data_IF_258473135403
#
_entry.id   IF_258473135403
#
_cell.length_a   1.000
_cell.length_b   1.000
_cell.length_c   1.000
_cell.angle_alpha   90.00
_cell.angle_beta   90.00
_cell.angle_gamma   90.00
#
_symmetry.space_group_name_H-M   'P 1'
#
loop_
_entity.id
_entity.type
_entity.pdbx_description
1 polymer ?
#
# COMPACT_ATOMS: atom_id res chain seq x y z
N UNK A 1 6.32 -23.83 -15.52
CA UNK A 1 5.75 -22.51 -14.93
C UNK A 1 6.93 -21.53 -15.99
N UNK A 2 6.45 -20.98 -16.84
CA UNK A 2 6.73 -19.76 -17.53
C UNK A 2 5.86 -18.46 -17.15
N UNK A 3 6.68 -17.44 -17.54
CA UNK A 3 5.42 -16.01 -17.77
C UNK A 3 6.28 -15.03 -18.81
N UNK A 4 5.35 -14.82 -19.59
CA UNK A 4 5.80 -13.89 -20.88
C UNK A 4 5.53 -12.61 -20.92
N UNK A 5 5.29 -11.44 -21.03
CA UNK A 5 4.98 -10.05 -21.64
C UNK A 5 4.71 -9.98 -23.46
N UNK A 6 5.29 -11.22 -23.77
CA UNK A 6 5.11 -10.67 -25.10
C UNK A 6 5.20 -12.05 -25.84
N UNK A 7 3.69 -12.90 -26.04
CA UNK A 7 3.50 -14.45 -25.70
C UNK A 7 3.21 -14.58 -27.40
N UNK A 8 2.89 -13.51 -28.58
CA UNK A 8 3.01 -13.43 -29.81
C UNK A 8 4.24 -14.06 -30.32
N UNK A 9 5.38 -13.85 -30.08
CA UNK A 9 6.96 -13.53 -29.99
C UNK A 9 7.50 -15.20 -29.95
N UNK A 10 6.28 -16.01 -29.28
CA UNK A 10 6.58 -17.28 -28.89
C UNK A 10 6.79 -18.63 -30.06
N UNK A 11 7.60 -19.17 -30.16
CA UNK A 11 7.57 -20.13 -31.70
C UNK A 11 6.46 -21.58 -31.40
N UNK A 12 5.78 -21.65 -32.63
CA UNK A 12 4.92 -22.67 -32.44
C UNK A 12 5.34 -24.06 -31.77
N UNK A 13 6.62 -24.18 -31.79
CA UNK A 13 7.27 -25.49 -30.97
C UNK A 13 7.70 -25.67 -29.77
N UNK A 14 7.90 -24.12 -29.09
CA UNK A 14 7.08 -23.87 -27.78
C UNK A 14 5.94 -23.99 -27.25
N UNK A 15 5.12 -22.82 -28.04
CA UNK A 15 3.44 -22.98 -27.71
C UNK A 15 2.79 -24.47 -27.41
N UNK A 16 3.12 -25.39 -28.39
CA UNK A 16 2.80 -26.99 -28.18
C UNK A 16 2.99 -27.37 -26.68
N UNK A 17 3.92 -26.56 -26.11
CA UNK A 17 4.33 -27.25 -25.29
C UNK A 17 3.95 -27.17 -23.69
N UNK A 18 3.37 -26.05 -24.00
CA UNK A 18 2.64 -25.20 -23.20
C UNK A 18 1.01 -25.86 -23.47
N UNK A 19 0.82 -26.60 -22.43
CA UNK A 19 -1.09 -26.99 -22.37
C UNK A 19 -2.08 -26.15 -22.12
N UNK A 20 -1.39 -25.24 -20.89
CA UNK A 20 -2.21 -24.36 -20.26
C UNK A 20 -1.77 -22.90 -20.18
N UNK A 21 -2.43 -22.28 -21.06
CA UNK A 21 -2.46 -20.91 -21.14
C UNK A 21 -3.38 -20.04 -20.41
N UNK A 22 -2.53 -19.23 -19.41
CA UNK A 22 -3.82 -18.46 -18.30
C UNK A 22 -3.15 -16.94 -18.21
N UNK A 23 -4.15 -16.43 -18.58
CA UNK A 23 -4.10 -15.02 -18.89
C UNK A 23 -4.30 -14.29 -17.74
N UNK A 24 -3.44 -13.39 -17.29
CA UNK A 24 -3.12 -12.44 -16.10
C UNK A 24 -3.77 -11.21 -16.68
N UNK A 25 -4.82 -11.01 -15.87
CA UNK A 25 -5.33 -9.34 -16.25
C UNK A 25 -5.19 -8.80 -15.29
N UNK A 26 -5.29 -6.89 -15.63
CA UNK A 26 -4.91 -5.95 -14.77
C UNK A 26 -6.33 -6.33 -13.74
N UNK A 27 -5.26 -6.11 -11.88
CA UNK A 27 -5.91 -5.84 -11.00
C UNK A 27 -7.78 -5.15 -10.92
N UNK A 28 -8.72 -5.38 -10.71
CA UNK A 28 -9.95 -5.11 -10.17
C UNK A 28 -9.81 -3.69 -9.28
N UNK A 29 -10.57 -2.97 -8.78
CA UNK A 29 -10.90 -2.55 -7.38
C UNK A 29 -10.76 -3.00 -6.37
N UNK A 30 -11.12 -3.85 -6.10
CA UNK A 30 -11.23 -4.12 -4.98
C UNK A 30 -9.26 -5.47 -4.99
N UNK A 31 -9.51 -6.17 -6.12
CA UNK A 31 -7.72 -6.49 -5.99
C UNK A 31 -6.99 -5.18 -5.83
N UNK A 32 -6.90 -4.26 -6.45
CA UNK A 32 -5.97 -3.12 -5.95
C UNK A 32 -6.11 -2.36 -4.80
N UNK A 33 -7.04 -2.41 -3.81
CA UNK A 33 -7.31 -2.06 -2.38
C UNK A 33 -6.80 -2.97 -1.55
N UNK A 34 -6.86 -4.32 -1.84
CA UNK A 34 -6.31 -4.86 -1.54
C UNK A 34 -4.73 -5.45 -1.61
N UNK A 35 -4.11 -4.72 -1.89
CA UNK A 35 -2.44 -4.48 -2.87
C UNK A 35 -2.24 -3.70 -2.16
N UNK A 36 -3.30 -2.31 -1.92
CA UNK A 36 -2.47 -1.13 -1.43
C UNK A 36 -2.52 -1.92 0.33
N UNK A 37 -3.46 -2.65 0.59
CA UNK A 37 -3.58 -3.44 1.89
C UNK A 37 -2.72 -3.84 2.30
N UNK A 38 -2.36 -4.61 1.50
CA UNK A 38 -1.00 -5.73 1.73
C UNK A 38 0.41 -4.93 1.78
N UNK A 39 0.75 -3.91 0.72
CA UNK A 39 2.15 -3.05 0.69
C UNK A 39 2.02 -2.64 2.29
N UNK A 40 0.84 -1.93 2.67
CA UNK A 40 0.95 -1.21 4.01
C UNK A 40 1.08 -2.10 5.18
N UNK A 41 0.84 -3.05 5.05
CA UNK A 41 1.71 -4.19 5.81
C UNK A 41 1.13 -4.04 7.05
N UNK A 42 2.27 -4.09 8.40
CA UNK A 42 1.99 -3.39 9.57
C UNK A 42 2.61 -2.04 10.19
N UNK A 43 2.75 -1.21 9.37
CA UNK A 43 2.91 0.16 9.11
C UNK A 43 1.80 0.96 9.73
N UNK A 44 2.25 1.91 10.71
CA UNK A 44 1.02 2.92 11.63
C UNK A 44 0.45 3.45 10.49
N UNK A 45 -0.70 3.04 10.13
CA UNK A 45 -1.64 4.28 9.49
C UNK A 45 -2.70 4.84 9.84
N UNK A 46 -2.73 5.85 9.52
CA UNK A 46 -3.83 7.29 10.74
C UNK A 46 -4.68 7.71 8.99
N UNK A 47 -5.27 6.56 8.55
CA UNK A 47 -6.44 7.02 7.65
C UNK A 47 -7.81 7.21 8.43
N UNK A 48 -8.26 8.47 8.07
CA UNK A 48 -9.51 8.98 8.60
C UNK A 48 -10.07 9.35 7.44
N UNK A 49 -11.41 8.81 7.37
CA UNK A 49 -12.79 9.19 6.39
C UNK A 49 -13.43 9.82 7.11
N UNK A 50 -13.63 11.31 5.57
CA UNK A 50 -14.65 12.01 6.53
C UNK A 50 -16.18 11.40 6.56
N UNK A 51 -17.00 11.16 7.66
CA UNK A 51 -18.64 10.52 7.12
C UNK A 51 -19.38 12.06 6.53
N UNK A 52 -20.87 11.60 6.31
CA UNK A 52 -21.28 12.94 5.67
C UNK A 52 -21.90 13.80 6.51
N UNK A 53 -21.12 13.73 7.94
CA UNK A 53 -21.34 14.90 8.43
C UNK A 53 -20.11 15.67 9.57
N UNK A 54 -19.41 15.23 8.09
CA UNK A 54 -17.63 15.60 8.46
C UNK A 54 -16.72 15.00 9.92
N UNK A 55 -17.53 13.94 10.60
CA UNK A 55 -16.37 13.45 11.19
C UNK A 55 -15.68 12.69 11.29
N UNK A 56 -14.21 12.27 11.51
CA UNK A 56 -13.00 11.41 11.31
C UNK A 56 -13.19 10.39 11.47
N UNK A 57 -14.29 9.37 10.87
CA UNK A 57 -14.03 7.68 10.95
C UNK A 57 -12.37 7.36 10.53
N UNK A 58 -12.26 6.79 11.74
CA UNK A 58 -10.66 5.73 11.39
C UNK A 58 -10.45 4.45 10.98
N UNK A 59 -10.14 3.92 9.59
CA UNK A 59 -10.55 2.59 9.28
C UNK A 59 -9.96 1.76 10.20
N UNK A 60 -11.16 0.80 10.87
CA UNK A 60 -10.98 -0.09 11.90
C UNK A 60 -9.95 -1.35 11.12
N UNK A 61 -9.44 -1.70 11.36
CA UNK A 61 -8.23 -2.94 11.55
C UNK A 61 -8.87 -3.83 12.50
N UNK A 62 -9.51 -3.34 12.82
CA UNK A 62 -10.48 -4.33 13.96
C UNK A 62 -10.35 -3.29 15.47
N UNK A 63 -11.52 -3.52 16.21
CA UNK A 63 -11.72 -2.84 17.22
C UNK A 63 -11.41 -3.04 18.26
N UNK A 64 -10.73 -2.07 19.66
CA UNK A 64 -10.90 -2.58 20.87
C UNK A 64 -9.11 -2.45 21.19
N UNK A 65 -9.27 -0.96 21.23
CA UNK A 65 -8.13 -0.54 22.24
C UNK A 65 -9.51 0.25 23.87
N UNK A 66 -10.71 -0.40 23.24
CA UNK A 66 -11.68 -0.43 24.85
C UNK A 66 -11.72 -1.16 25.69
N UNK A 67 -11.12 -2.54 24.98
CA UNK A 67 -10.69 -3.25 26.07
C UNK A 67 -8.99 -2.86 26.84
N UNK A 68 -8.59 -2.22 26.56
CA UNK A 68 -7.18 -1.61 26.94
C UNK A 68 -7.45 -1.06 28.11
N UNK A 69 -8.74 -0.21 28.74
CA UNK A 69 -9.01 1.13 29.42
C UNK A 69 -9.43 -0.19 31.19
N UNK A 70 -10.15 -1.14 30.68
CA UNK A 70 -10.69 -1.92 32.19
C UNK A 70 -9.55 -2.70 32.49
N UNK A 71 -8.60 -3.11 32.00
CA UNK A 71 -8.02 -3.97 32.64
C UNK A 71 -6.04 -3.49 33.11
N UNK A 72 -6.13 -2.53 32.70
CA UNK A 72 -4.58 -1.77 33.08
C UNK A 72 -4.29 -0.98 33.91
N UNK A 73 -4.99 -0.97 35.21
CA UNK A 73 -4.36 -0.53 36.66
C UNK A 73 -3.33 -0.70 36.98
N UNK A 74 -2.37 0.13 36.64
CA UNK A 74 -0.77 0.08 36.94
C UNK A 74 0.31 -0.72 35.97
N UNK A 75 0.41 -0.75 35.23
CA UNK A 75 1.73 -0.52 34.34
C UNK A 75 2.53 0.59 33.95
N UNK A 76 4.20 0.82 34.58
CA UNK A 76 4.28 1.54 34.38
C UNK A 76 5.28 2.22 33.27
N UNK A 77 4.22 2.60 32.16
CA UNK A 77 4.92 2.80 30.96
C UNK A 77 6.44 3.35 31.06
N UNK A 78 7.60 2.74 30.59
CA UNK A 78 8.88 3.53 30.63
C UNK A 78 8.51 4.11 29.57
N UNK A 79 8.25 5.67 29.89
CA UNK A 79 8.40 6.93 28.95
C UNK A 79 9.73 6.95 28.45
N UNK A 80 9.44 6.44 26.71
CA UNK A 80 10.95 6.73 25.43
C UNK A 80 10.01 7.68 25.08
N UNK A 81 11.08 9.31 25.55
CA UNK A 81 10.74 10.29 24.74
C UNK A 81 11.34 10.64 22.99
N UNK A 82 10.14 10.39 22.22
CA UNK A 82 10.61 10.70 20.85
C UNK A 82 10.55 11.96 20.68
N UNK A 83 11.33 11.72 19.16
CA UNK A 83 11.56 13.43 18.81
C UNK A 83 11.18 13.53 17.17
N UNK A 84 10.25 14.27 17.09
CA UNK A 84 9.41 14.40 15.97
C UNK A 84 10.50 15.74 15.30
N UNK A 85 10.13 15.72 13.94
CA UNK A 85 10.35 17.16 13.40
C UNK A 85 8.88 18.03 13.51
N UNK A 86 9.72 19.44 14.27
CA UNK A 86 8.81 20.12 14.37
C UNK A 86 8.92 21.62 13.93
N UNK A 87 8.01 22.78 13.95
CA UNK A 87 8.09 24.51 13.55
C UNK A 87 9.52 24.70 14.51
N UNK A 88 10.46 25.53 13.57
CA UNK A 88 11.93 25.92 14.99
C UNK A 88 10.95 27.17 15.92
N UNK A 89 9.49 27.56 15.73
CA UNK A 89 9.07 27.90 17.30
C UNK A 89 8.48 27.31 17.83
N UNK A 90 8.44 26.21 17.87
CA UNK A 90 7.78 25.44 18.69
C UNK A 90 7.99 25.31 20.46
N UNK A 91 7.06 25.21 21.39
CA UNK A 91 7.95 25.11 22.65
C UNK A 91 8.65 23.75 23.07
N UNK A 92 9.35 23.93 23.27
CA UNK A 92 10.82 22.59 23.38
C UNK A 92 11.79 21.85 22.06
N UNK A 93 11.32 23.46 20.99
CA UNK A 93 11.69 22.70 20.22
C UNK A 93 13.51 22.65 20.20
N UNK A 94 14.23 22.02 19.68
CA UNK A 94 15.83 21.62 19.91
C UNK A 94 16.13 21.85 18.43
N UNK A 95 17.20 22.49 18.08
CA UNK A 95 18.13 22.50 16.75
C UNK A 95 19.01 21.18 16.59
N UNK A 96 18.55 20.42 16.33
CA UNK A 96 19.11 19.06 15.53
C UNK A 96 19.49 18.85 14.09
N UNK A 97 20.22 18.38 13.44
CA UNK A 97 19.95 17.37 12.27
C UNK A 97 19.18 16.49 12.11
N UNK A 98 18.78 15.50 11.21
CA UNK A 98 18.22 13.98 11.48
C UNK A 98 19.38 13.28 11.62
N UNK A 99 20.77 13.07 11.23
CA UNK A 99 21.84 12.93 11.35
C UNK A 99 22.30 12.14 12.88
N UNK A 100 21.87 13.70 13.62
CA UNK A 100 22.29 13.67 14.96
C UNK A 100 21.24 13.22 16.04
N UNK A 101 19.80 12.25 15.24
CA UNK A 101 18.72 11.61 15.95
C UNK A 101 19.31 10.38 15.99
N UNK A 102 19.60 9.41 17.15
CA UNK A 102 19.03 7.77 17.34
C UNK A 102 17.94 7.32 17.05
N UNK A 103 18.19 6.42 16.27
CA UNK A 103 17.10 5.15 15.42
C UNK A 103 15.84 5.19 16.61
N UNK A 104 16.79 4.67 17.52
CA UNK A 104 15.37 4.48 19.30
C UNK A 104 14.80 5.63 19.33
N UNK A 105 15.60 6.97 19.24
CA UNK A 105 15.01 8.33 19.56
C UNK A 105 14.08 8.68 18.62
N UNK A 106 14.26 8.36 17.09
CA UNK A 106 13.50 8.63 16.01
C UNK A 106 11.55 8.00 16.21
N UNK A 107 10.86 9.11 15.92
CA UNK A 107 9.50 8.14 15.80
C UNK A 107 9.19 8.97 14.05
N UNK A 108 8.84 7.82 13.36
CA UNK A 108 8.14 8.29 12.27
C UNK A 108 7.24 8.72 11.90
N UNK A 109 6.72 9.46 11.06
CA UNK A 109 5.64 10.14 10.64
C UNK A 109 4.70 9.36 10.50
N UNK A 110 3.06 9.00 11.30
CA UNK A 110 2.07 8.57 10.76
C UNK A 110 1.69 8.49 9.13
N UNK A 111 1.52 7.44 8.27
CA UNK A 111 0.98 7.83 7.53
C UNK A 111 -0.30 8.22 6.91
N UNK A 112 -0.75 9.42 6.22
CA UNK A 112 -1.69 10.09 5.71
C UNK A 112 -2.18 9.57 4.53
N UNK A 113 -3.49 9.88 4.70
CA UNK A 113 -4.40 10.15 3.29
C UNK A 113 -4.01 10.86 2.26
N UNK A 114 -3.21 12.31 2.65
CA UNK A 114 -2.38 13.05 1.76
C UNK A 114 -1.36 12.87 0.94
N UNK A 115 -0.94 11.66 1.69
CA UNK A 115 0.55 11.19 1.13
C UNK A 115 0.47 10.97 0.35
N UNK A 116 -0.83 9.51 0.43
CA UNK A 116 -0.77 9.02 -0.74
C UNK A 116 -1.92 9.19 -2.06
N UNK A 117 -2.12 10.01 -1.95
CA UNK A 117 -2.93 10.98 -2.94
C UNK A 117 -1.61 11.55 -3.65
N UNK A 118 -1.00 12.28 -2.75
CA UNK A 118 0.66 12.92 -3.66
C UNK A 118 1.53 12.24 -4.29
N UNK A 119 1.18 10.85 -3.77
CA UNK A 119 1.86 10.03 -4.22
C UNK A 119 1.06 9.53 -5.84
N UNK A 120 -0.04 9.13 -5.59
CA UNK A 120 -0.96 8.79 -7.24
C UNK A 120 -0.60 9.75 -8.17
N UNK A 121 -0.54 11.36 -7.53
CA UNK A 121 -0.53 12.15 -8.23
C UNK A 121 0.96 12.21 -9.59
N UNK A 122 2.02 11.80 -8.91
CA UNK A 122 2.99 11.20 -9.44
C UNK A 122 3.18 9.94 -9.96
N UNK A 123 2.65 9.24 -9.85
CA UNK A 123 2.39 7.37 -10.43
C UNK A 123 1.75 7.80 -11.29
N UNK A 124 2.21 7.45 -13.11
CA UNK A 124 1.27 7.44 -14.15
C UNK A 124 1.23 5.63 -13.91
N UNK A 125 -0.12 5.65 -15.03
CA UNK A 125 -0.35 4.00 -14.98
C UNK A 125 0.18 3.45 -16.60
N UNK A 126 1.68 2.92 -15.97
CA UNK A 126 2.37 2.70 -17.79
C UNK A 126 1.11 1.48 -18.71
N UNK A 127 0.41 1.43 -18.39
CA UNK A 127 -0.34 -0.32 -19.29
C UNK A 127 -1.26 0.85 -20.11
N UNK A 128 -0.69 0.80 -21.57
CA UNK A 128 -1.79 1.18 -22.20
C UNK A 128 -3.21 0.51 -22.85
N UNK A 129 -4.04 0.84 -23.62
CA UNK A 129 -5.52 0.33 -23.96
C UNK A 129 -5.04 -0.59 -25.26
N UNK A 130 -4.04 -0.12 -25.84
CA UNK A 130 -3.66 -0.39 -27.10
C UNK A 130 -2.90 -1.98 -26.90
N UNK A 131 -2.00 -2.03 -26.42
CA UNK A 131 -1.52 -3.14 -25.74
C UNK A 131 -2.71 -4.47 -25.11
N UNK A 132 -3.61 -3.62 -24.18
CA UNK A 132 -4.61 -4.35 -23.91
C UNK A 132 -5.49 -5.43 -24.84
N UNK A 133 -5.74 -4.95 -26.01
CA UNK A 133 -6.39 -5.32 -27.10
C UNK A 133 -5.19 -6.60 -27.74
N UNK A 134 -3.97 -6.58 -27.62
CA UNK A 134 -3.56 -7.62 -28.27
C UNK A 134 -3.32 -8.58 -27.13
N UNK A 135 -3.39 -8.75 -25.78
CA UNK A 135 -3.45 -9.45 -25.13
C UNK A 135 -4.67 -10.36 -24.74
N UNK A 136 -5.61 -9.60 -25.31
CA UNK A 136 -6.76 -10.30 -25.30
C UNK A 136 -7.44 -10.92 -26.45
N UNK A 137 -7.07 -10.18 -27.78
CA UNK A 137 -7.25 -11.10 -29.06
C UNK A 137 -6.23 -12.37 -28.84
N UNK A 138 -4.82 -12.34 -28.15
CA UNK A 138 -4.21 -13.96 -28.17
C UNK A 138 -4.70 -15.02 -27.20
N UNK A 139 -5.18 -14.24 -26.26
CA UNK A 139 -5.83 -14.90 -25.46
C UNK A 139 -7.13 -15.96 -25.78
N UNK A 140 -7.72 -15.07 -26.92
CA UNK A 140 -9.02 -15.47 -27.61
C UNK A 140 -8.67 -16.67 -28.28
N UNK A 141 -7.23 -16.54 -29.11
CA UNK A 141 -7.01 -17.30 -30.18
C UNK A 141 -6.23 -18.56 -29.70
N UNK A 142 -5.40 -18.20 -28.89
CA UNK A 142 -4.69 -19.27 -28.20
C UNK A 142 -4.97 -19.71 -26.57
N UNK A 143 -5.65 -19.31 -26.13
CA UNK A 143 -5.79 -18.75 -24.62
C UNK A 143 -6.67 -20.40 -23.80
N UNK A 144 -6.70 -20.19 -22.87
CA UNK A 144 -8.32 -21.41 -21.68
C UNK A 144 -8.73 -20.10 -20.62
N UNK A 145 -9.64 -20.20 -20.95
CA UNK A 145 -10.22 -19.32 -19.67
C UNK A 145 -10.11 -20.10 -18.19
N UNK A 146 -9.47 -19.51 -17.17
CA UNK A 146 -9.46 -19.90 -16.24
C UNK A 146 -10.26 -19.63 -15.28
#
# INVERSE_FOLDING_TARGET
LAATNIPWELDMAIRRRFEKRIYIPLPDKHARAKLFELNVGNTECNFYMEDEQGNKVRYDKDQVFLTLSEKTEGHTNEKKEYLVPCSPGAPGAIEMTWKDVKSEQLQEPDLTLEDLNKAALFVKPTVNSEDLGKYIKFTEDFGQDG
#
